data_IF_138625011348
#
_entry.id   IF_138625011348
#
_cell.length_a   1.000
_cell.length_b   1.000
_cell.length_c   1.000
_cell.angle_alpha   90.00
_cell.angle_beta   90.00
_cell.angle_gamma   90.00
#
_symmetry.space_group_name_H-M   'P 1'
#
loop_
_entity.id
_entity.type
_entity.pdbx_description
1 polymer ?
#
# COMPACT_ATOMS: atom_id res chain seq x y z
N UNK A 1 36.61 -11.91 -49.28
CA UNK A 1 35.69 -12.81 -48.61
C UNK A 1 35.54 -12.51 -47.03
N UNK A 2 34.19 -12.09 -46.68
CA UNK A 2 33.72 -11.58 -45.42
C UNK A 2 33.74 -10.05 -44.67
N UNK A 3 32.56 -9.72 -45.10
CA UNK A 3 32.00 -8.65 -44.10
C UNK A 3 31.63 -8.42 -42.64
N UNK A 4 31.21 -7.60 -42.23
CA UNK A 4 31.24 -6.92 -41.05
C UNK A 4 30.18 -7.02 -40.10
N UNK A 5 30.39 -7.58 -38.64
CA UNK A 5 29.57 -7.46 -37.71
C UNK A 5 29.97 -6.88 -36.63
N UNK A 6 29.85 -5.61 -36.15
CA UNK A 6 28.79 -5.01 -35.19
C UNK A 6 28.54 -5.82 -34.18
N UNK A 7 29.26 -5.55 -32.91
CA UNK A 7 29.19 -5.81 -31.42
C UNK A 7 28.03 -4.83 -31.33
N UNK A 8 26.36 -5.25 -31.34
CA UNK A 8 25.44 -4.30 -30.72
C UNK A 8 25.45 -4.23 -29.13
N UNK A 9 26.24 -3.18 -28.45
CA UNK A 9 25.87 -3.15 -27.08
C UNK A 9 24.36 -3.26 -26.69
N UNK A 10 24.03 -4.69 -26.23
CA UNK A 10 22.68 -4.76 -25.61
C UNK A 10 22.71 -4.02 -24.39
N UNK A 11 22.14 -3.01 -24.35
CA UNK A 11 21.76 -2.40 -23.36
C UNK A 11 21.03 -3.00 -22.47
N UNK A 12 21.47 -3.73 -21.13
CA UNK A 12 20.44 -4.08 -20.10
C UNK A 12 19.92 -3.06 -19.54
N UNK A 13 18.48 -3.78 -19.70
CA UNK A 13 17.24 -2.51 -18.84
C UNK A 13 17.22 -3.55 -17.84
N UNK A 14 17.97 -2.91 -16.63
CA UNK A 14 17.98 -3.15 -15.63
C UNK A 14 16.70 -2.02 -15.34
N UNK A 15 15.41 -2.23 -15.85
CA UNK A 15 14.14 -1.84 -15.26
C UNK A 15 14.45 -2.14 -13.97
N UNK A 16 14.91 -2.06 -12.77
CA UNK A 16 14.78 -2.25 -11.46
C UNK A 16 13.12 -2.14 -10.78
N UNK A 17 12.61 -3.15 -11.11
CA UNK A 17 11.22 -2.87 -10.66
C UNK A 17 11.21 -2.04 -9.09
N UNK A 18 11.10 -1.03 -9.36
CA UNK A 18 10.90 -0.34 -8.13
C UNK A 18 9.73 -0.53 -7.26
N UNK A 19 9.14 -1.29 -6.05
CA UNK A 19 8.67 -1.38 -5.44
C UNK A 19 7.86 -0.24 -4.96
N UNK A 20 7.33 0.85 -5.68
CA UNK A 20 6.17 1.79 -5.35
C UNK A 20 5.71 1.77 -3.72
N UNK A 21 6.31 2.37 -3.24
CA UNK A 21 5.84 2.19 -1.86
C UNK A 21 5.22 4.06 -1.50
N UNK A 22 4.34 4.11 -1.36
CA UNK A 22 3.40 5.30 -0.62
C UNK A 22 3.67 5.22 0.53
N UNK A 23 3.78 6.17 1.43
CA UNK A 23 3.10 6.59 2.80
C UNK A 23 2.45 7.51 3.41
N UNK A 24 2.03 7.90 4.00
CA UNK A 24 1.16 8.54 4.71
C UNK A 24 0.65 9.13 6.09
N UNK A 25 -0.35 10.04 6.63
CA UNK A 25 -0.57 10.37 7.38
C UNK A 25 -2.09 10.74 7.41
N UNK A 26 -2.80 10.60 8.65
CA UNK A 26 -3.70 11.12 9.19
C UNK A 26 -4.03 11.49 10.87
N UNK A 27 -5.33 12.00 10.92
CA UNK A 27 -5.72 12.05 12.42
C UNK A 27 -6.15 10.74 12.96
N UNK A 28 -6.57 10.15 14.20
CA UNK A 28 -7.04 9.06 14.98
C UNK A 28 -7.74 9.23 16.05
N UNK A 29 -8.83 9.07 15.56
CA UNK A 29 -10.23 9.13 16.46
C UNK A 29 -9.76 9.11 18.26
N UNK A 30 -9.04 7.93 18.41
CA UNK A 30 -8.87 7.76 19.86
C UNK A 30 -7.47 9.02 20.67
N UNK A 31 -7.47 9.97 19.30
CA UNK A 31 -6.27 11.44 19.68
C UNK A 31 -5.23 10.76 19.37
N UNK A 32 -4.31 11.55 18.93
CA UNK A 32 -3.25 11.36 18.03
C UNK A 32 -3.31 11.69 16.27
N UNK A 33 -2.19 11.29 15.74
CA UNK A 33 -1.64 10.35 14.34
C UNK A 33 -1.69 9.18 14.25
N UNK A 34 -1.98 8.53 13.51
CA UNK A 34 -1.47 7.12 12.48
C UNK A 34 -0.76 7.79 11.65
N UNK A 35 -0.23 6.77 10.89
CA UNK A 35 1.05 6.71 9.69
C UNK A 35 0.37 5.39 8.97
N UNK A 36 0.81 5.59 7.98
CA UNK A 36 0.37 4.64 6.79
C UNK A 36 1.36 4.21 6.01
N UNK A 37 1.51 3.13 5.40
CA UNK A 37 2.53 2.45 4.39
C UNK A 37 1.34 1.88 3.45
N UNK A 38 1.21 2.27 2.04
CA UNK A 38 1.06 0.98 1.12
C UNK A 38 2.32 1.33 0.21
N UNK A 39 2.21 -0.50 -0.31
CA UNK A 39 3.51 -1.00 -0.95
C UNK A 39 3.04 -1.72 -2.36
N UNK A 40 2.93 -1.93 -3.24
CA UNK A 40 2.69 -2.49 -4.51
C UNK A 40 3.84 -3.86 -4.42
N UNK A 41 3.30 -4.63 -4.64
CA UNK A 41 3.85 -6.25 -4.51
C UNK A 41 4.02 -6.57 -6.21
N UNK A 42 4.71 -7.57 -5.98
CA UNK A 42 5.12 -8.04 -7.60
C UNK A 42 3.77 -9.22 -7.98
N UNK A 43 2.95 -9.05 -7.31
CA UNK A 43 1.75 -9.81 -7.88
C UNK A 43 0.56 -8.84 -8.61
N UNK A 44 0.99 -7.28 -8.47
CA UNK A 44 -0.09 -6.48 -8.85
C UNK A 44 -0.72 -5.73 -7.60
N UNK A 45 -0.94 -6.91 -6.55
CA UNK A 45 -1.61 -6.50 -5.38
C UNK A 45 -0.94 -5.38 -4.37
N UNK A 46 -1.87 -4.71 -3.34
CA UNK A 46 -1.63 -4.11 -2.76
C UNK A 46 -1.28 -4.51 -0.90
N UNK A 47 0.37 -3.88 -0.03
CA UNK A 47 -0.11 -4.05 1.16
C UNK A 47 -0.19 -3.33 1.80
N UNK A 48 -1.26 -2.82 2.88
CA UNK A 48 -1.26 -2.17 3.56
C UNK A 48 -0.43 -2.33 4.83
N UNK A 49 0.12 -1.55 5.20
CA UNK A 49 0.89 -1.35 6.65
C UNK A 49 0.01 -0.07 7.73
N UNK A 50 -0.75 -0.33 8.90
CA UNK A 50 -1.00 1.26 9.76
C UNK A 50 -0.40 1.13 10.89
N UNK A 51 0.05 2.56 11.52
CA UNK A 51 0.77 2.24 12.91
C UNK A 51 -0.07 3.13 13.51
N UNK A 52 -1.21 2.90 14.62
CA UNK A 52 -1.98 3.77 15.17
C UNK A 52 -1.28 4.50 16.56
N UNK A 53 -2.37 5.47 16.74
CA UNK A 53 -1.23 6.33 18.20
C UNK A 53 -0.75 5.80 19.14
N UNK A 54 -1.58 4.68 20.20
CA UNK A 54 -1.28 3.72 20.65
C UNK A 54 -0.26 2.74 19.64
N UNK A 55 0.47 2.82 19.48
CA UNK A 55 1.81 1.89 18.70
C UNK A 55 1.30 0.92 18.06
N UNK A 56 0.08 0.17 17.99
CA UNK A 56 0.09 -1.00 17.35
C UNK A 56 0.07 -0.84 15.91
N UNK A 57 0.64 -1.88 15.30
CA UNK A 57 0.47 -1.95 14.01
C UNK A 57 -0.44 -3.05 13.62
N UNK A 58 -1.04 -2.66 12.25
CA UNK A 58 -2.31 -3.22 11.49
C UNK A 58 -1.70 -3.75 10.36
N UNK A 59 -2.08 -4.51 9.46
CA UNK A 59 -1.81 -4.83 8.20
C UNK A 59 -2.66 -5.57 7.53
N UNK A 60 -3.13 -5.34 6.12
CA UNK A 60 -3.84 -6.16 4.98
C UNK A 60 -3.23 -6.32 3.73
N UNK A 61 -3.54 -7.18 3.03
CA UNK A 61 -3.20 -7.42 1.70
C UNK A 61 -4.66 -7.27 0.28
N UNK A 62 -4.62 -6.38 -0.09
CA UNK A 62 -5.50 -5.89 -1.44
C UNK A 62 -5.32 -6.48 -2.50
N UNK A 63 -5.92 -7.26 -2.83
CA UNK A 63 -6.42 -7.84 -4.21
C UNK A 63 -6.83 -8.13 -5.40
N UNK A 64 -7.77 -7.21 -5.12
CA UNK A 64 -8.25 -6.59 -6.20
C UNK A 64 -8.33 -5.11 -6.55
N UNK A 65 -7.17 -4.43 -7.11
CA UNK A 65 -7.92 -3.11 -7.35
C UNK A 65 -8.44 -2.63 -7.95
N UNK A 66 -9.17 -1.69 -8.26
CA UNK A 66 -10.28 -1.15 -9.23
C UNK A 66 -10.48 -0.05 -9.79
N UNK A 67 -9.77 0.34 -10.60
CA UNK A 67 -9.80 2.23 -11.08
C UNK A 67 -11.18 2.74 -10.71
N UNK A 68 -11.16 3.42 -9.98
CA UNK A 68 -12.42 4.66 -9.33
C UNK A 68 -12.77 3.81 -8.07
N UNK A 69 -12.34 2.36 -7.84
CA UNK A 69 -12.93 1.82 -7.03
C UNK A 69 -12.30 1.74 -5.44
N UNK A 70 -12.77 0.73 -4.89
CA UNK A 70 -12.75 0.88 -2.82
C UNK A 70 -12.69 -1.12 -2.90
N UNK A 71 -11.61 -1.13 -1.96
CA UNK A 71 -11.48 -2.63 -1.58
C UNK A 71 -11.60 -2.45 0.16
N UNK A 72 -12.27 -3.54 0.97
CA UNK A 72 -12.21 -3.43 1.79
C UNK A 72 -11.80 -5.01 2.42
N UNK A 73 -10.86 -5.16 3.58
CA UNK A 73 -9.81 -5.84 4.58
C UNK A 73 -10.33 -5.40 6.24
N UNK A 74 -10.02 -7.55 6.03
CA UNK A 74 -9.79 -7.32 7.96
C UNK A 74 -8.17 -6.59 8.13
N UNK A 75 -8.22 -6.11 8.98
CA UNK A 75 -6.97 -5.59 9.42
C UNK A 75 -6.37 -6.95 10.69
N UNK A 76 -4.88 -7.32 9.91
CA UNK A 76 -3.85 -8.25 11.29
C UNK A 76 -3.16 -7.01 12.00
N UNK A 77 -3.77 -7.13 13.57
CA UNK A 77 -2.80 -6.11 14.39
C UNK A 77 -2.12 -6.93 15.24
N UNK A 78 -1.22 -6.27 15.91
CA UNK A 78 -0.31 -6.80 16.96
C UNK A 78 -0.55 -6.43 18.12
N UNK A 79 -1.11 -7.41 18.96
CA UNK A 79 -1.83 -7.09 20.26
C UNK A 79 -2.77 -7.60 20.18
N UNK A 80 -3.42 -8.61 19.31
CA UNK A 80 -5.23 -8.90 19.80
C UNK A 80 -6.36 -8.25 19.23
N UNK A 81 -5.86 -6.59 18.61
CA UNK A 81 -6.69 -5.53 18.34
C UNK A 81 -7.63 -6.11 16.84
N UNK A 82 -8.80 -5.78 16.88
CA UNK A 82 -8.97 -5.64 15.12
C UNK A 82 -10.02 -4.55 14.55
N UNK A 83 -10.46 -5.15 13.32
CA UNK A 83 -10.54 -3.87 12.52
C UNK A 83 -11.07 -4.36 11.07
N UNK A 84 -11.50 -2.72 10.46
CA UNK A 84 -11.20 -3.14 8.70
C UNK A 84 -10.51 -1.79 8.43
N UNK A 85 -10.00 -2.19 7.07
CA UNK A 85 -9.61 -1.17 6.58
C UNK A 85 -10.19 -1.19 4.90
N UNK A 86 -10.43 0.13 4.69
CA UNK A 86 -11.30 -0.02 3.03
C UNK A 86 -9.99 1.18 2.56
N UNK A 87 -9.54 0.86 1.01
CA UNK A 87 -8.66 1.43 0.61
C UNK A 87 -9.47 1.72 -0.41
N UNK A 88 -9.20 3.12 -0.90
CA UNK A 88 -9.77 3.92 -2.26
C UNK A 88 -8.62 3.84 -3.37
N UNK A 89 -9.09 3.86 -4.44
CA UNK A 89 -7.87 4.00 -5.46
C UNK A 89 -8.67 5.32 -6.39
N UNK A 90 -7.04 5.33 -7.49
CA UNK A 90 -7.26 6.61 -8.10
C UNK A 90 -8.06 6.34 -9.22
N UNK A 91 -7.93 6.80 -10.87
CA UNK A 91 -8.55 6.33 -11.90
C UNK A 91 -7.78 5.61 -12.58
N UNK A 92 -6.40 5.18 -12.36
CA UNK A 92 -5.22 4.46 -13.17
C UNK A 92 -5.35 3.01 -11.95
N UNK A 93 -5.95 3.29 -10.87
CA UNK A 93 -6.63 2.05 -9.94
C UNK A 93 -4.96 2.20 -8.88
N UNK A 94 -4.88 3.46 -8.88
CA UNK A 94 -3.55 3.26 -7.20
C UNK A 94 -4.07 3.53 -6.22
N UNK A 95 -3.73 3.13 -4.98
CA UNK A 95 -4.18 3.30 -3.55
C UNK A 95 -3.69 5.04 -3.43
N UNK A 96 -5.10 5.92 -3.18
CA UNK A 96 -4.88 7.02 -2.82
C UNK A 96 -5.37 7.20 -1.15
N UNK A 97 -5.93 6.59 -0.92
CA UNK A 97 -5.91 6.73 0.58
C UNK A 97 -6.80 5.09 1.60
N UNK A 98 -6.51 4.79 2.68
CA UNK A 98 -6.77 4.19 3.50
C UNK A 98 -7.76 4.75 4.40
N UNK A 99 -8.75 3.90 4.84
CA UNK A 99 -9.37 4.60 6.39
C UNK A 99 -9.82 3.07 6.74
N UNK A 100 -8.79 3.36 8.03
CA UNK A 100 -9.41 1.78 8.99
C UNK A 100 -10.75 2.50 10.28
N UNK A 101 -10.99 1.32 10.66
CA UNK A 101 -11.61 0.98 12.10
C UNK A 101 -11.68 0.24 12.64
N UNK A 102 -11.75 -0.07 13.99
CA UNK A 102 -11.47 -1.32 14.96
C UNK A 102 -11.76 -1.02 16.18
N UNK A 103 -11.60 -1.60 17.02
CA UNK A 103 -12.16 -1.97 18.57
C UNK A 103 -10.38 -2.17 18.68
N UNK A 104 -10.22 -0.69 19.71
CA UNK A 104 -9.32 -0.57 20.34
C UNK A 104 -8.24 0.15 19.34
N UNK A 105 -8.30 -0.19 18.00
CA UNK A 105 -7.40 0.63 17.26
C UNK A 105 -7.77 2.14 17.25
N UNK A 106 -9.14 2.65 17.10
CA UNK A 106 -9.82 3.39 17.40
C UNK A 106 -10.15 3.54 15.21
N UNK A 107 -10.15 4.57 14.92
CA UNK A 107 -10.30 4.92 12.95
C UNK A 107 -9.53 6.27 12.93
N UNK A 108 -9.19 5.71 11.71
CA UNK A 108 -8.59 7.21 10.60
C UNK A 108 -8.85 6.95 9.21
N UNK A 109 -8.30 7.96 8.73
CA UNK A 109 -8.02 7.94 7.28
C UNK A 109 -6.29 8.39 7.04
N UNK A 110 -5.76 7.58 6.45
CA UNK A 110 -4.55 7.75 5.95
C UNK A 110 -4.35 8.15 4.25
N UNK A 111 -4.08 9.30 3.67
CA UNK A 111 -3.69 9.35 2.43
C UNK A 111 -2.59 9.26 2.02
N UNK A 112 -2.51 8.61 1.11
CA UNK A 112 -0.87 8.61 0.38
C UNK A 112 -0.60 9.61 -0.86
#
# INVERSE_FOLDING_TARGET
>A
MKSPLIATAVLLLCAGCMEDTMSGTGANSTGGTASGTIRERSDGNYALGVTVAGGAFCSAVYSDPKPGGSEIRPLACTGGQSGNATVLYDDGGKPKSATYGGLEIGSGTVRF
#
